data_IF_880828533752
#
_entry.id   IF_880828533752
#
_cell.length_a   1.000
_cell.length_b   1.000
_cell.length_c   1.000
_cell.angle_alpha   90.00
_cell.angle_beta   90.00
_cell.angle_gamma   90.00
#
_symmetry.space_group_name_H-M   'P 1'
#
loop_
_entity.id
_entity.type
_entity.pdbx_description
1 polymer ?
#
# COMPACT_ATOMS: atom_id res chain seq x y z
N UNK A 1 -26.86 0.94 -16.66
CA UNK A 1 -27.44 0.74 -15.78
C UNK A 1 -27.22 -0.84 -15.90
N UNK A 2 -27.07 -1.15 -14.48
CA UNK A 2 -26.86 -2.89 -14.40
C UNK A 2 -27.82 -3.85 -15.02
N UNK A 3 -27.61 -4.40 -15.95
CA UNK A 3 -28.01 -5.48 -15.98
C UNK A 3 -29.00 -6.33 -14.71
N UNK A 4 -30.20 -6.87 -15.96
CA UNK A 4 -31.28 -7.62 -14.41
C UNK A 4 -30.76 -9.15 -14.39
N UNK A 5 -30.48 -9.47 -12.99
CA UNK A 5 -29.71 -10.97 -12.58
C UNK A 5 -28.32 -11.11 -12.58
N UNK A 6 -27.43 -9.90 -12.77
CA UNK A 6 -26.17 -9.62 -12.39
C UNK A 6 -25.74 -9.34 -10.85
N UNK A 7 -24.91 -10.02 -10.73
CA UNK A 7 -24.37 -10.50 -9.23
C UNK A 7 -23.00 -9.13 -9.20
N UNK A 8 -23.11 -8.30 -8.01
CA UNK A 8 -21.96 -7.19 -7.93
C UNK A 8 -21.52 -8.16 -6.81
N UNK A 9 -20.38 -7.44 -6.80
CA UNK A 9 -19.35 -7.62 -5.41
C UNK A 9 -19.00 -6.34 -4.55
N UNK A 10 -19.24 -7.03 -3.28
CA UNK A 10 -19.31 -6.35 -2.18
C UNK A 10 -17.68 -5.41 -1.69
N UNK A 11 -17.39 -4.26 -1.64
CA UNK A 11 -16.55 -3.40 -1.08
C UNK A 11 -16.96 -2.63 0.13
N UNK A 12 -16.20 -2.98 0.96
CA UNK A 12 -16.30 -2.36 2.39
C UNK A 12 -15.25 -1.15 2.40
N UNK A 13 -15.56 0.21 2.77
CA UNK A 13 -15.23 1.01 3.11
C UNK A 13 -14.93 1.51 5.13
N UNK A 14 -13.75 1.49 5.70
CA UNK A 14 -14.07 2.39 6.82
C UNK A 14 -13.27 3.84 6.46
N UNK A 15 -14.53 4.69 7.77
CA UNK A 15 -13.80 6.01 7.87
C UNK A 15 -14.40 6.13 8.79
N UNK A 16 -13.21 7.29 9.53
CA UNK A 16 -13.58 7.79 10.32
C UNK A 16 -13.80 9.55 11.26
N UNK A 17 -14.65 9.49 11.75
CA UNK A 17 -15.33 11.03 11.96
C UNK A 17 -14.94 11.24 13.03
N UNK A 18 -14.56 12.31 13.17
CA UNK A 18 -14.88 13.14 14.56
C UNK A 18 -16.28 13.17 15.36
N UNK A 19 -16.26 13.26 16.56
CA UNK A 19 -16.97 13.03 17.64
C UNK A 19 -16.84 14.84 17.82
N UNK A 20 -17.75 15.63 17.56
CA UNK A 20 -17.80 17.03 18.35
C UNK A 20 -18.84 16.66 19.37
N UNK A 21 -18.26 16.97 20.84
CA UNK A 21 -19.38 16.80 21.80
C UNK A 21 -20.31 18.27 21.68
N UNK A 22 -21.51 18.41 20.91
CA UNK A 22 -22.47 19.27 20.62
C UNK A 22 -23.80 18.74 20.57
N UNK A 23 -24.17 19.33 21.50
CA UNK A 23 -25.83 19.01 21.66
C UNK A 23 -26.17 17.80 22.78
N UNK A 24 -26.25 17.54 24.15
CA UNK A 24 -27.02 16.94 25.06
C UNK A 24 -27.47 18.14 25.66
N UNK A 25 -28.46 18.74 25.57
CA UNK A 25 -29.18 19.32 26.88
C UNK A 25 -28.97 18.71 28.12
N UNK A 26 -28.26 19.20 29.07
CA UNK A 26 -27.95 18.46 30.43
C UNK A 26 -27.08 19.46 31.30
N UNK A 27 -27.64 19.74 32.43
CA UNK A 27 -27.39 20.47 33.39
C UNK A 27 -26.76 19.90 33.97
N UNK A 28 -25.14 20.32 34.06
CA UNK A 28 -24.11 18.84 35.02
C UNK A 28 -23.04 20.27 34.88
N UNK A 29 -22.66 21.17 36.17
CA UNK A 29 -21.36 21.05 36.64
C UNK A 29 -20.41 20.66 36.78
N UNK A 30 -19.26 20.73 35.85
CA UNK A 30 -17.94 19.63 36.23
C UNK A 30 -16.89 19.83 34.82
N UNK A 31 -15.77 20.39 35.46
CA UNK A 31 -14.42 20.75 35.08
C UNK A 31 -14.07 20.45 33.58
N UNK A 32 -13.75 21.49 33.37
CA UNK A 32 -13.12 21.45 32.18
C UNK A 32 -11.70 20.84 31.99
N UNK A 33 -11.74 19.71 31.42
CA UNK A 33 -10.49 19.06 31.54
C UNK A 33 -10.59 19.09 29.90
N UNK A 34 -9.08 19.30 29.06
CA UNK A 34 -9.13 19.72 27.60
C UNK A 34 -9.68 18.37 26.72
N UNK A 35 -10.42 18.41 26.25
CA UNK A 35 -11.37 17.97 25.07
C UNK A 35 -10.80 16.98 23.70
N UNK A 36 -10.15 15.97 24.37
CA UNK A 36 -9.60 14.89 23.64
C UNK A 36 -11.00 14.52 22.36
N UNK A 37 -10.32 15.21 21.25
CA UNK A 37 -11.20 14.71 20.11
C UNK A 37 -11.58 13.26 20.08
N UNK A 38 -12.32 12.51 20.49
CA UNK A 38 -12.80 10.84 19.94
C UNK A 38 -13.14 10.64 18.58
N UNK A 39 -12.30 10.10 18.23
CA UNK A 39 -12.50 9.23 16.85
C UNK A 39 -13.19 8.35 16.58
N UNK A 40 -14.61 8.44 16.30
CA UNK A 40 -15.47 7.02 15.84
C UNK A 40 -15.27 6.75 14.36
N UNK A 41 -15.04 5.31 14.39
CA UNK A 41 -14.91 4.55 12.90
C UNK A 41 -16.02 3.79 12.41
N UNK A 42 -16.81 4.19 11.08
CA UNK A 42 -17.58 3.23 10.48
C UNK A 42 -17.53 2.77 9.39
N UNK A 43 -18.16 1.57 9.33
CA UNK A 43 -17.83 0.76 8.32
C UNK A 43 -18.97 1.06 7.19
N UNK A 44 -18.44 1.57 5.48
CA UNK A 44 -19.88 1.29 4.33
C UNK A 44 -19.50 0.16 3.93
N UNK A 45 -20.50 -0.42 3.37
CA UNK A 45 -20.64 -1.49 2.00
C UNK A 45 -21.14 -0.49 0.90
N UNK A 46 -20.49 -1.45 0.17
CA UNK A 46 -21.29 -0.60 -1.50
C UNK A 46 -21.40 -1.96 -2.51
N UNK A 47 -22.06 -2.56 -3.09
CA UNK A 47 -22.23 -3.53 -4.23
C UNK A 47 -21.63 -2.62 -5.34
N UNK A 48 -21.01 -3.39 -5.96
CA UNK A 48 -20.02 -2.65 -7.02
C UNK A 48 -19.87 -3.84 -8.40
N UNK A 49 -20.20 -3.08 -9.45
CA UNK A 49 -20.13 -4.18 -10.67
C UNK A 49 -19.48 -4.51 -11.66
N UNK A 50 -18.80 -4.91 -12.56
CA UNK A 50 -18.09 -4.99 -13.37
C UNK A 50 -18.89 -4.27 -14.80
N UNK A 51 -17.58 -3.60 -15.50
CA UNK A 51 -18.28 -2.60 -16.62
C UNK A 51 -19.15 -3.46 -17.67
N UNK A 52 -18.95 -4.73 -18.15
CA UNK A 52 -19.37 -6.03 -18.29
C UNK A 52 -21.01 -5.98 -18.02
N UNK A 53 -20.97 -6.12 -16.90
CA UNK A 53 -22.44 -5.99 -16.24
C UNK A 53 -23.49 -4.76 -16.02
N UNK A 54 -22.94 -3.78 -17.05
CA UNK A 54 -23.74 -2.97 -16.97
C UNK A 54 -24.36 -2.00 -18.27
N UNK A 55 -25.27 -1.97 -18.84
CA UNK A 55 -25.85 -1.26 -20.37
C UNK A 55 -25.56 0.15 -19.92
N UNK A 56 -25.25 0.54 -21.34
CA UNK A 56 -25.31 2.32 -21.73
C UNK A 56 -23.99 3.09 -21.02
N UNK A 57 -22.45 2.16 -20.41
CA UNK A 57 -21.52 3.01 -19.86
C UNK A 57 -20.87 2.92 -21.43
N UNK A 58 -20.17 3.85 -21.47
CA UNK A 58 -18.85 3.98 -22.75
C UNK A 58 -17.56 3.54 -22.02
N UNK A 59 -17.40 2.68 -21.88
CA UNK A 59 -15.80 2.00 -20.99
C UNK A 59 -15.05 2.24 -21.71
N UNK A 60 -15.09 2.98 -22.87
CA UNK A 60 -13.67 2.77 -23.82
C UNK A 60 -13.26 4.45 -23.59
N UNK A 61 -14.24 4.87 -23.72
CA UNK A 61 -14.15 6.19 -23.53
C UNK A 61 -13.60 6.47 -22.03
N UNK A 62 -14.28 5.73 -20.99
CA UNK A 62 -13.73 6.11 -19.65
C UNK A 62 -12.04 5.95 -19.53
N UNK A 63 -12.02 4.33 -19.96
CA UNK A 63 -10.74 3.96 -19.96
C UNK A 63 -9.73 4.94 -20.59
N UNK A 64 -9.90 5.13 -21.78
CA UNK A 64 -9.48 5.92 -22.50
C UNK A 64 -8.84 7.71 -21.90
N UNK A 65 -9.74 8.13 -21.12
CA UNK A 65 -9.42 9.21 -19.93
C UNK A 65 -8.38 9.09 -19.09
N UNK A 66 -8.31 7.45 -18.52
CA UNK A 66 -7.78 7.22 -17.47
C UNK A 66 -6.29 7.31 -17.96
N UNK A 67 -6.23 6.42 -19.12
CA UNK A 67 -4.84 5.89 -20.01
C UNK A 67 -4.10 7.32 -19.95
N UNK A 68 -5.23 8.37 -20.76
CA UNK A 68 -4.32 9.80 -21.29
C UNK A 68 -4.07 10.57 -19.64
N UNK A 69 -4.61 9.96 -18.76
CA UNK A 69 -4.26 10.51 -17.20
C UNK A 69 -2.44 10.07 -16.89
N UNK A 70 -2.35 8.89 -17.32
CA UNK A 70 -1.32 7.65 -16.75
C UNK A 70 -0.02 8.38 -17.52
N UNK A 71 1.26 8.41 -16.65
CA UNK A 71 2.56 8.81 -17.24
C UNK A 71 3.00 7.47 -18.52
N UNK A 72 3.74 8.18 -19.37
CA UNK A 72 4.01 7.11 -20.28
C UNK A 72 5.26 6.36 -19.34
N UNK A 73 5.64 5.64 -20.00
CA UNK A 73 6.88 4.19 -19.40
C UNK A 73 7.79 5.12 -18.89
N UNK A 74 8.28 5.74 -19.71
CA UNK A 74 9.88 6.83 -19.43
C UNK A 74 9.49 7.83 -17.97
N UNK A 75 7.92 8.45 -18.44
CA UNK A 75 8.27 9.59 -16.91
C UNK A 75 7.72 8.32 -16.18
N UNK A 76 7.00 7.27 -15.89
CA UNK A 76 6.78 6.30 -14.75
C UNK A 76 8.39 6.12 -14.20
N UNK A 77 9.32 5.43 -15.27
CA UNK A 77 10.43 5.67 -14.88
C UNK A 77 11.42 6.18 -14.05
N UNK A 78 11.03 7.81 -14.57
CA UNK A 78 11.94 8.88 -14.25
C UNK A 78 11.34 9.18 -12.52
N UNK A 79 9.80 9.08 -12.60
CA UNK A 79 9.02 9.13 -10.76
C UNK A 79 9.73 8.50 -9.95
N UNK A 80 9.77 6.78 -10.57
CA UNK A 80 10.15 6.25 -9.63
C UNK A 80 11.69 6.24 -9.04
N UNK A 81 12.34 6.34 -10.10
CA UNK A 81 14.10 7.24 -9.91
C UNK A 81 14.22 8.36 -8.67
N UNK A 82 13.37 9.48 -8.86
CA UNK A 82 13.32 10.51 -8.39
C UNK A 82 12.23 9.91 -6.42
N UNK A 83 12.19 9.08 -6.85
CA UNK A 83 11.42 8.60 -5.74
C UNK A 83 12.19 7.93 -5.10
N UNK A 84 12.61 7.08 -5.01
CA UNK A 84 13.82 6.68 -4.61
C UNK A 84 14.75 6.84 -4.22
N UNK A 85 15.53 7.97 -5.11
CA UNK A 85 16.91 8.56 -4.78
C UNK A 85 15.93 9.61 -3.70
N UNK A 86 15.09 10.37 -3.83
CA UNK A 86 14.54 11.55 -2.70
C UNK A 86 14.76 10.46 -0.67
N UNK A 87 13.82 9.22 -1.34
CA UNK A 87 13.48 8.98 0.20
C UNK A 87 15.06 7.73 0.45
N UNK A 88 16.15 7.66 -0.26
CA UNK A 88 17.02 6.75 0.15
C UNK A 88 18.36 7.93 0.78
N UNK A 89 17.92 9.21 0.48
CA UNK A 89 18.86 10.42 0.57
C UNK A 89 18.43 11.24 2.11
N UNK A 90 17.07 11.63 2.12
CA UNK A 90 16.49 12.10 3.21
C UNK A 90 16.13 11.67 4.49
N UNK A 91 15.77 10.11 3.59
CA UNK A 91 14.94 9.27 5.07
C UNK A 91 16.23 8.37 5.90
N UNK A 92 17.62 8.52 5.13
CA UNK A 92 18.63 7.80 5.96
C UNK A 92 19.10 6.55 5.99
N UNK A 93 18.34 6.26 4.74
CA UNK A 93 18.35 4.49 4.52
C UNK A 93 19.68 4.12 3.73
N UNK A 94 20.16 3.37 3.78
CA UNK A 94 21.18 2.75 2.26
C UNK A 94 20.70 1.94 2.04
N UNK A 95 20.87 1.98 0.24
CA UNK A 95 20.85 1.07 -0.61
C UNK A 95 21.89 0.80 -1.76
N UNK A 96 22.17 -0.45 -1.53
CA UNK A 96 23.36 -1.20 -2.21
C UNK A 96 23.31 -1.75 -3.34
N UNK A 97 24.10 -2.52 -4.40
CA UNK A 97 23.88 -3.17 -5.21
C UNK A 97 24.63 -4.28 -5.30
N UNK A 98 24.62 -5.47 -5.82
CA UNK A 98 25.22 -6.92 -5.70
C UNK A 98 24.40 -7.88 -4.98
N UNK A 99 25.52 -8.93 -5.50
CA UNK A 99 24.51 -10.90 -5.02
C UNK A 99 23.56 -10.77 -5.74
N UNK A 100 22.62 -11.90 -5.02
CA UNK A 100 21.98 -12.57 -6.32
C UNK A 100 20.31 -12.48 -5.36
N UNK A 101 20.27 -11.59 -3.75
CA UNK A 101 18.91 -11.57 -3.08
C UNK A 101 18.96 -9.84 -2.75
N UNK A 102 17.83 -9.74 -3.34
CA UNK A 102 17.20 -8.48 -2.34
C UNK A 102 16.73 -8.74 -1.54
N UNK A 103 16.72 -7.56 -0.10
CA UNK A 103 16.24 -8.13 1.07
C UNK A 103 16.42 -6.65 1.60
N UNK A 104 15.77 -6.16 2.71
CA UNK A 104 15.66 -5.04 4.37
C UNK A 104 16.67 -5.60 4.87
N UNK A 105 17.63 -5.15 5.96
CA UNK A 105 18.17 -5.44 7.08
C UNK A 105 17.86 -4.34 8.25
N UNK A 106 17.08 -4.85 9.01
CA UNK A 106 16.36 -3.73 9.74
C UNK A 106 17.86 -3.15 10.88
N UNK A 107 18.39 -3.92 11.39
CA UNK A 107 19.40 -3.43 12.27
C UNK A 107 20.45 -2.70 11.78
N UNK A 108 20.46 -2.79 10.55
CA UNK A 108 21.70 -1.83 9.57
C UNK A 108 21.11 -0.58 8.80
N UNK A 109 19.49 -0.66 8.85
CA UNK A 109 18.95 -0.02 7.56
C UNK A 109 19.59 0.46 6.48
N UNK A 110 19.19 -0.72 5.88
CA UNK A 110 19.82 -0.92 4.56
C UNK A 110 18.94 -1.69 3.75
N UNK A 111 18.89 -1.47 2.52
CA UNK A 111 18.49 -2.44 1.14
C UNK A 111 19.65 -2.57 0.67
N UNK A 112 19.40 -3.75 0.21
CA UNK A 112 20.16 -5.07 -0.39
C UNK A 112 19.52 -5.16 -1.72
N UNK A 113 20.31 -5.03 -2.97
CA UNK A 113 19.82 -5.26 -4.23
C UNK A 113 20.14 -5.48 -5.18
N UNK A 114 19.61 -7.34 -5.90
CA UNK A 114 20.83 -7.63 -7.25
C UNK A 114 21.47 -6.39 -8.23
N UNK A 115 21.75 -6.44 -8.90
CA UNK A 115 22.23 -5.66 -10.03
C UNK A 115 21.02 -5.69 -10.63
N UNK A 116 20.51 -3.94 -11.62
CA UNK A 116 19.86 -3.85 -12.31
C UNK A 116 19.53 -5.15 -13.78
N UNK A 117 20.52 -5.49 -14.32
CA UNK A 117 20.70 -6.17 -14.95
C UNK A 117 20.68 -7.82 -15.21
N UNK A 118 20.48 -7.96 -13.45
CA UNK A 118 19.92 -9.69 -13.60
C UNK A 118 18.53 -9.76 -13.43
N UNK A 119 17.94 -8.66 -13.41
CA UNK A 119 16.09 -8.75 -13.39
C UNK A 119 15.95 -9.08 -15.18
N UNK A 120 14.77 -9.55 -15.32
CA UNK A 120 14.06 -10.21 -16.47
C UNK A 120 13.52 -8.14 -17.23
N UNK A 121 12.95 -7.79 -16.51
CA UNK A 121 13.02 -6.54 -17.21
C UNK A 121 12.96 -5.72 -15.65
N UNK A 122 12.82 -3.94 -16.20
CA UNK A 122 13.10 -2.72 -15.40
C UNK A 122 11.84 -2.91 -14.26
N UNK A 123 10.96 -3.24 -14.61
CA UNK A 123 9.50 -2.95 -13.77
C UNK A 123 9.44 -4.16 -12.59
N UNK A 124 10.03 -5.01 -13.03
CA UNK A 124 10.66 -5.93 -12.27
C UNK A 124 11.36 -6.03 -11.14
N UNK A 125 12.39 -5.28 -11.50
CA UNK A 125 13.82 -4.31 -10.42
C UNK A 125 13.27 -3.12 -9.35
N UNK A 126 12.25 -2.61 -10.17
CA UNK A 126 11.32 -1.55 -9.43
C UNK A 126 10.34 -2.18 -8.51
N UNK A 127 9.22 -3.23 -8.75
CA UNK A 127 8.46 -3.97 -7.53
C UNK A 127 8.95 -4.68 -6.81
N UNK A 128 10.34 -5.21 -7.29
CA UNK A 128 11.33 -6.10 -5.87
C UNK A 128 11.87 -4.23 -4.82
N UNK A 129 12.34 -3.41 -5.90
CA UNK A 129 13.20 -2.52 -5.11
C UNK A 129 11.25 -1.77 -3.46
N UNK A 130 10.49 -1.69 -4.77
CA UNK A 130 9.47 -1.34 -3.70
C UNK A 130 9.00 -2.05 -2.59
N UNK A 131 9.02 -3.25 -3.02
CA UNK A 131 8.91 -3.91 -1.61
C UNK A 131 9.83 -4.15 -0.47
N UNK A 132 11.26 -3.66 -0.81
CA UNK A 132 11.91 -3.67 -0.01
C UNK A 132 12.01 -2.35 1.16
N UNK A 133 11.72 -1.42 -0.17
CA UNK A 133 11.01 0.21 0.49
C UNK A 133 10.14 -0.07 1.35
N UNK A 134 8.66 -1.09 1.12
CA UNK A 134 7.96 -0.98 2.25
C UNK A 134 8.07 -1.85 3.45
N UNK A 135 9.18 -2.77 3.41
CA UNK A 135 9.52 -3.28 4.59
C UNK A 135 10.32 -2.68 5.52
N UNK A 136 11.50 -1.60 4.96
CA UNK A 136 11.93 -0.25 5.48
C UNK A 136 10.99 0.45 6.29
N UNK A 137 10.07 0.96 5.68
CA UNK A 137 8.80 1.80 7.14
C UNK A 137 8.66 0.91 7.95
N UNK A 138 8.84 -0.19 7.99
CA UNK A 138 8.84 -1.00 9.99
C UNK A 138 9.84 -0.51 10.39
N UNK A 139 11.12 0.20 10.22
CA UNK A 139 12.12 1.05 11.01
C UNK A 139 11.23 1.57 12.22
N UNK A 140 12.08 1.81 13.56
CA UNK A 140 11.51 2.83 14.59
C UNK A 140 11.82 4.14 13.84
N UNK A 141 12.86 5.11 13.39
CA UNK A 141 12.71 5.97 12.71
C UNK A 141 11.38 6.37 11.52
N UNK A 142 10.76 5.84 11.02
CA UNK A 142 9.75 5.41 10.06
C UNK A 142 8.37 5.73 11.00
N UNK A 143 7.29 4.47 10.91
CA UNK A 143 6.34 3.93 11.25
C UNK A 143 6.50 2.89 12.13
N UNK A 144 7.07 2.78 13.26
CA UNK A 144 7.38 1.69 14.06
C UNK A 144 6.80 1.26 14.10
N UNK A 145 6.95 0.47 12.78
CA UNK A 145 5.60 -0.93 13.08
C UNK A 145 5.88 -2.15 13.77
N UNK A 146 5.24 -2.54 14.80
CA UNK A 146 5.88 -3.73 15.37
C UNK A 146 5.65 -4.86 14.73
N UNK A 147 6.52 -5.88 14.06
CA UNK A 147 6.76 -7.12 13.54
C UNK A 147 6.57 -8.14 14.67
N UNK A 148 6.26 -8.76 14.95
CA UNK A 148 5.69 -9.70 15.92
C UNK A 148 6.40 -11.19 15.77
N UNK A 149 7.15 -11.03 14.26
CA UNK A 149 8.20 -12.05 13.66
C UNK A 149 9.20 -12.13 14.55
N UNK A 150 9.45 -13.02 14.89
CA UNK A 150 10.54 -13.67 16.05
C UNK A 150 11.74 -14.66 14.58
N UNK A 151 11.08 -15.22 13.46
CA UNK A 151 11.89 -16.34 12.88
C UNK A 151 11.05 -16.07 11.67
N UNK A 152 11.84 -16.30 10.59
CA UNK A 152 11.58 -16.59 9.00
C UNK A 152 10.13 -17.62 9.35
N UNK A 153 9.21 -17.87 8.37
CA UNK A 153 8.09 -18.33 8.42
C UNK A 153 6.67 -18.57 9.63
N UNK A 154 7.66 -17.82 10.78
CA UNK A 154 6.32 -17.42 11.38
C UNK A 154 4.76 -16.35 11.13
N UNK A 155 4.20 -16.29 11.57
CA UNK A 155 2.68 -15.83 11.00
C UNK A 155 2.68 -14.16 11.10
N UNK A 156 3.97 -14.03 11.83
CA UNK A 156 4.44 -12.13 12.17
C UNK A 156 5.00 -12.15 11.23
N UNK A 157 6.22 -12.88 10.45
CA UNK A 157 6.75 -12.50 9.38
C UNK A 157 5.18 -12.80 7.91
N UNK A 158 4.56 -14.12 7.92
CA UNK A 158 3.71 -13.67 6.96
C UNK A 158 3.46 -12.56 6.99
N UNK A 159 2.77 -12.18 7.90
CA UNK A 159 2.14 -10.52 8.53
C UNK A 159 2.74 -9.37 6.83
N UNK A 160 3.99 -9.71 7.62
CA UNK A 160 4.65 -8.54 6.79
C UNK A 160 5.15 -8.43 5.58
N UNK A 161 5.30 -10.03 5.23
CA UNK A 161 5.47 -9.98 3.82
C UNK A 161 4.29 -9.40 3.28
N UNK A 162 2.89 -9.83 3.48
CA UNK A 162 2.08 -9.34 2.82
C UNK A 162 1.59 -7.50 3.13
N UNK A 163 2.14 -7.01 4.38
CA UNK A 163 2.10 -5.70 3.97
C UNK A 163 3.10 -5.01 2.84
N UNK A 164 3.88 -5.78 2.68
CA UNK A 164 5.24 -5.37 1.67
C UNK A 164 4.60 -5.65 0.69
N UNK A 165 4.27 -6.76 0.16
CA UNK A 165 3.70 -6.53 -1.38
C UNK A 165 2.37 -6.00 -1.69
N UNK A 166 1.30 -5.58 -0.47
CA UNK A 166 0.47 -4.71 -0.84
C UNK A 166 1.06 -3.18 -0.71
N UNK A 167 1.92 -2.92 -0.03
CA UNK A 167 2.74 -1.42 -0.41
C UNK A 167 3.26 -1.54 -1.15
N UNK A 168 3.71 -2.72 -2.21
CA UNK A 168 4.45 -2.67 -3.44
C UNK A 168 3.63 -2.72 -4.42
N UNK A 169 2.54 -3.17 -4.39
CA UNK A 169 0.96 -3.21 -5.58
C UNK A 169 0.49 -1.59 -5.96
N UNK A 170 0.13 -0.97 -4.04
CA UNK A 170 -0.19 0.31 -4.52
C UNK A 170 0.63 1.48 -4.80
N UNK A 171 2.32 1.32 -4.45
CA UNK A 171 3.30 2.21 -5.32
C UNK A 171 3.81 2.08 -6.53
N UNK A 172 3.79 0.90 -7.22
CA UNK A 172 3.38 0.44 -8.61
C UNK A 172 2.33 1.27 -9.73
N UNK A 173 1.51 1.19 -8.99
CA UNK A 173 0.23 1.39 -9.26
C UNK A 173 0.04 2.76 -9.48
N UNK A 174 0.31 3.91 -8.42
CA UNK A 174 0.10 5.37 -7.93
C UNK A 174 1.42 5.65 -8.90
N UNK A 175 2.36 4.91 -9.31
CA UNK A 175 3.72 5.47 -10.04
C UNK A 175 3.42 5.06 -11.85
N UNK A 176 2.42 4.20 -11.85
CA UNK A 176 2.11 4.07 -13.09
C UNK A 176 3.64 2.63 -14.08
N UNK A 177 3.55 2.32 -13.09
CA UNK A 177 4.52 0.81 -13.30
C UNK A 177 3.39 0.02 -13.28
N UNK A 178 3.92 -1.45 -14.97
CA UNK A 178 3.53 -2.15 -15.33
C UNK A 178 3.64 -3.35 -13.93
N UNK A 179 2.50 -4.02 -13.04
CA UNK A 179 2.90 -4.73 -12.38
C UNK A 179 2.65 -6.10 -13.03
N UNK A 180 3.83 -7.08 -12.64
CA UNK A 180 3.57 -8.47 -13.52
C UNK A 180 4.06 -9.17 -12.45
N UNK A 181 3.25 -10.41 -12.37
CA UNK A 181 2.73 -11.60 -11.28
C UNK A 181 4.50 -11.89 -10.87
N UNK A 182 5.14 -11.69 -9.59
CA UNK A 182 6.66 -12.56 -9.31
C UNK A 182 6.69 -13.39 -9.43
N UNK A 183 7.35 -14.30 -10.05
CA UNK A 183 8.11 -15.90 -9.58
C UNK A 183 7.95 -15.84 -8.10
N UNK A 184 8.14 -15.70 -7.16
CA UNK A 184 8.17 -15.28 -5.73
C UNK A 184 7.55 -15.56 -4.74
N UNK A 185 6.20 -14.63 -5.47
CA UNK A 185 4.97 -14.78 -4.91
C UNK A 185 4.17 -15.96 -4.31
N UNK A 186 4.04 -17.18 -5.65
CA UNK A 186 4.00 -18.23 -5.28
C UNK A 186 4.27 -19.22 -3.97
N UNK A 187 5.63 -18.39 -3.13
CA UNK A 187 6.69 -19.30 -2.42
C UNK A 187 5.83 -18.60 -1.25
N UNK A 188 5.03 -17.30 -0.77
CA UNK A 188 4.07 -16.80 0.34
C UNK A 188 3.10 -17.31 -0.17
N UNK A 189 2.26 -17.20 -1.45
CA UNK A 189 0.56 -17.77 -1.26
C UNK A 189 0.09 -18.53 -0.18
N UNK A 190 1.12 -19.70 -0.03
CA UNK A 190 0.59 -20.82 1.14
C UNK A 190 0.35 -20.14 2.49
N UNK A 191 1.82 -19.10 2.63
CA UNK A 191 1.55 -18.91 4.11
C UNK A 191 0.33 -17.68 4.44
N UNK A 192 0.58 -17.00 3.38
CA UNK A 192 -0.77 -16.04 3.52
C UNK A 192 -2.29 -16.48 3.69
N UNK A 193 -2.13 -17.44 2.71
CA UNK A 193 -3.69 -18.47 2.69
C UNK A 193 -3.99 -19.20 4.21
N UNK A 194 -2.90 -19.30 5.07
CA UNK A 194 -2.71 -19.83 5.99
C UNK A 194 -3.23 -18.63 7.04
N UNK A 195 -2.46 -17.63 7.23
CA UNK A 195 -2.62 -16.32 8.01
C UNK A 195 -4.26 -16.01 7.71
N UNK A 196 -4.77 -15.66 6.81
CA UNK A 196 -5.39 -15.13 6.44
C UNK A 196 -6.96 -16.37 6.76
N UNK A 197 -6.73 -17.52 6.82
CA UNK A 197 -7.56 -19.00 7.38
C UNK A 197 -8.00 -18.60 9.01
N UNK A 198 -6.54 -18.11 9.49
CA UNK A 198 -6.69 -18.77 10.97
C UNK A 198 -6.63 -17.15 11.51
N UNK A 199 -6.69 -15.93 10.51
CA UNK A 199 -7.13 -14.39 10.99
C UNK A 199 -7.56 -13.71 10.02
N UNK A 200 -8.79 -14.15 10.37
CA UNK A 200 -10.03 -13.44 9.18
C UNK A 200 -9.49 -11.53 9.13
N UNK A 201 -9.33 -10.94 9.85
CA UNK A 201 -9.39 -9.40 9.78
C UNK A 201 -7.79 -9.29 8.96
N UNK A 202 -6.54 -10.10 9.12
CA UNK A 202 -5.53 -9.93 8.95
C UNK A 202 -4.84 -9.37 7.43
N UNK A 203 -6.04 -9.78 6.18
CA UNK A 203 -5.78 -8.47 5.59
C UNK A 203 -6.39 -7.06 5.12
N UNK A 204 -7.06 -6.73 6.28
CA UNK A 204 -7.91 -5.62 6.67
C UNK A 204 -6.77 -4.62 7.29
N UNK A 205 -6.05 -5.59 8.28
CA UNK A 205 -4.59 -4.78 8.99
C UNK A 205 -3.32 -4.64 8.06
N UNK A 206 -2.85 -5.43 7.47
CA UNK A 206 -2.22 -5.89 6.69
C UNK A 206 -2.54 -4.35 5.52
N UNK A 207 -3.52 -4.20 4.12
CA UNK A 207 -4.39 -3.51 3.76
C UNK A 207 -3.73 -2.02 4.10
N UNK A 208 -4.29 -1.81 5.75
CA UNK A 208 -3.94 -0.58 6.35
C UNK A 208 -2.63 -0.40 7.05
N UNK A 209 -1.72 -0.93 7.53
CA UNK A 209 -0.54 -0.63 7.05
C UNK A 209 0.07 -0.28 5.76
N UNK A 210 -0.45 -1.10 5.24
CA UNK A 210 0.04 -1.20 3.63
C UNK A 210 0.01 0.39 3.41
N UNK A 211 -1.39 0.79 3.41
CA UNK A 211 -1.92 2.40 2.92
C UNK A 211 -0.80 3.32 3.60
N UNK A 212 -0.57 3.10 4.61
CA UNK A 212 0.49 4.08 5.54
C UNK A 212 1.68 3.67 5.25
N UNK A 213 2.25 3.07 4.71
CA UNK A 213 3.42 2.80 4.21
C UNK A 213 3.56 3.69 3.03
N UNK A 214 3.11 3.25 1.92
CA UNK A 214 2.64 3.51 0.62
C UNK A 214 2.72 5.38 0.81
N UNK A 215 1.84 5.82 1.50
CA UNK A 215 1.67 7.28 2.00
C UNK A 215 3.15 8.06 2.50
N UNK A 216 3.90 7.19 3.30
CA UNK A 216 4.91 7.44 3.77
C UNK A 216 6.04 7.86 2.46
N UNK A 217 5.97 6.45 1.98
CA UNK A 217 7.30 6.39 0.80
C UNK A 217 6.06 7.73 -0.21
N UNK A 218 5.35 7.38 -0.79
CA UNK A 218 4.70 8.57 -1.59
C UNK A 218 5.08 10.09 -1.33
N UNK A 219 5.28 10.62 0.02
CA UNK A 219 5.66 11.77 -0.06
C UNK A 219 6.54 12.38 0.17
N UNK A 220 8.04 11.38 -0.42
CA UNK A 220 8.99 11.72 -1.02
C UNK A 220 9.00 11.75 -2.24
N UNK A 221 7.85 11.97 -2.95
CA UNK A 221 7.37 12.14 -4.32
C UNK A 221 8.11 13.16 -4.73
N UNK A 222 8.54 14.01 -5.82
CA UNK A 222 8.95 15.14 -6.16
C UNK A 222 7.50 15.94 -6.51
N UNK A 223 6.93 15.61 -7.65
CA UNK A 223 5.94 15.58 -8.34
C UNK A 223 4.43 15.66 -7.33
N UNK A 224 4.00 16.93 -7.33
CA UNK A 224 2.74 16.66 -6.16
C UNK A 224 1.12 15.85 -7.12
N UNK A 225 1.23 16.09 -8.60
CA UNK A 225 0.46 14.99 -9.14
C UNK A 225 0.33 13.37 -8.85
N UNK A 226 1.95 13.33 -9.08
CA UNK A 226 2.13 11.82 -8.28
C UNK A 226 1.89 11.18 -6.55
N UNK A 227 2.00 12.61 -6.14
CA UNK A 227 1.42 12.05 -4.48
C UNK A 227 -0.26 11.85 -4.40
N UNK A 228 -0.36 12.65 -5.10
CA UNK A 228 -1.65 12.39 -5.07
C UNK A 228 -2.44 10.85 -5.78
N UNK A 229 -2.01 10.65 -6.56
CA UNK A 229 -2.71 9.41 -6.87
C UNK A 229 -2.85 8.17 -6.08
N UNK A 230 -1.52 8.10 -4.57
CA UNK A 230 -1.48 7.25 -3.63
C UNK A 230 -2.89 7.50 -2.63
#
# INVERSE_FOLDING_TARGET
QVRKGERGKLVTLWKSYKVTNGDGDGDGDGDNDGGASKTGLFLRHFTVFGAEQVDNIDVDSLLAKRRAKQPNKAQALAHVESLVANYVTNDGLTLAHGGNRAFYAPSKDHIQMPERASFYDTEGYYSTLLHEMGHSTLHAKRLDRKSNSRRFGDIGYAQEELVAEITSAMLTAALGIEDQPRPDHARYLQSWLQCLKDHNKAIFTAASQAQKAADYIMAYAADSEVRAAA
#
